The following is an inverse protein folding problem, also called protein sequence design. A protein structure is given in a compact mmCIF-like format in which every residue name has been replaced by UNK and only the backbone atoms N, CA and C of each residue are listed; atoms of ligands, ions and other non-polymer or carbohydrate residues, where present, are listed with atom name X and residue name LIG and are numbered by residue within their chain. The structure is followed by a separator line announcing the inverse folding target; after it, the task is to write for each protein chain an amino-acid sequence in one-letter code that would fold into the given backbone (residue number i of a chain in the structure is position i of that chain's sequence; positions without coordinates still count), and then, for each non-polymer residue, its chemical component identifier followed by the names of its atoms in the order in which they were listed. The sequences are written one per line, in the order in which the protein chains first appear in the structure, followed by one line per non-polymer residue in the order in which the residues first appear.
data_IF_798256741818
#
_entry.id   IF_798256741818
#
_cell.length_a   1.000
_cell.length_b   1.000
_cell.length_c   1.000
_cell.angle_alpha   90.00
_cell.angle_beta   90.00
_cell.angle_gamma   90.00
#
_symmetry.space_group_name_H-M   'P 1'
#
loop_
_entity.id
_entity.type
_entity.pdbx_description
1 polymer ?
#
# COMPACT_ATOMS: atom_id res chain seq x y z
N UNK A 1 -31.66 -73.62 -24.89
CA UNK A 1 -31.81 -74.53 -23.27
C UNK A 1 -31.86 -73.21 -22.74
N UNK A 2 -32.98 -72.42 -22.36
CA UNK A 2 -34.36 -72.69 -20.70
C UNK A 2 -33.68 -72.41 -19.70
N UNK A 3 -33.63 -71.15 -19.37
CA UNK A 3 -35.15 -71.41 -18.16
C UNK A 3 -35.32 -69.75 -18.00
N UNK A 4 -36.45 -69.46 -18.08
CA UNK A 4 -37.26 -68.38 -17.60
C UNK A 4 -37.37 -68.69 -16.08
N UNK A 5 -37.39 -67.66 -15.06
CA UNK A 5 -38.09 -67.11 -14.08
C UNK A 5 -38.40 -66.15 -13.99
N UNK A 6 -39.68 -65.82 -13.21
CA UNK A 6 -40.66 -65.07 -13.05
C UNK A 6 -40.66 -64.38 -11.78
N UNK A 7 -40.52 -63.20 -11.03
CA UNK A 7 -41.27 -62.66 -10.20
C UNK A 7 -41.82 -61.54 -10.21
N UNK A 8 -42.96 -61.91 -9.89
CA UNK A 8 -44.52 -60.70 -9.99
C UNK A 8 -43.62 -59.59 -8.58
N UNK A 9 -44.41 -58.66 -8.89
CA UNK A 9 -45.43 -57.94 -8.27
C UNK A 9 -44.92 -57.21 -6.84
N UNK A 10 -44.72 -56.23 -6.68
CA UNK A 10 -45.67 -55.12 -5.70
C UNK A 10 -45.62 -53.87 -5.86
N UNK A 11 -46.34 -52.97 -6.70
CA UNK A 11 -46.41 -51.48 -6.66
C UNK A 11 -47.27 -51.24 -5.17
N UNK A 12 -46.01 -50.39 -4.88
CA UNK A 12 -46.60 -49.62 -3.63
C UNK A 12 -46.68 -47.91 -4.22
N UNK A 13 -47.89 -48.20 -4.55
CA UNK A 13 -48.76 -46.41 -4.44
C UNK A 13 -48.95 -45.65 -3.26
N UNK A 14 -47.47 -44.68 -2.96
CA UNK A 14 -47.61 -43.52 -2.09
C UNK A 14 -48.19 -43.01 -2.22
N UNK A 15 -49.28 -42.44 -1.81
CA UNK A 15 -49.80 -40.98 -1.75
C UNK A 15 -49.28 -39.72 -1.82
N UNK A 16 -49.22 -38.76 -2.40
CA UNK A 16 -48.45 -37.71 -1.85
C UNK A 16 -49.08 -36.97 -0.42
N UNK A 17 -48.39 -37.36 0.55
CA UNK A 17 -48.93 -36.01 1.65
C UNK A 17 -49.26 -34.87 1.21
N UNK A 18 -50.08 -33.75 1.87
CA UNK A 18 -50.56 -32.83 1.78
C UNK A 18 -48.86 -32.25 2.30
N UNK A 19 -48.12 -31.53 1.52
CA UNK A 19 -47.25 -30.87 1.89
C UNK A 19 -47.59 -29.45 2.13
N UNK A 20 -47.88 -29.19 3.61
CA UNK A 20 -48.08 -27.81 4.54
C UNK A 20 -47.51 -26.15 4.10
N UNK A 21 -47.67 -25.77 2.99
CA UNK A 21 -47.65 -24.49 2.35
C UNK A 21 -47.51 -23.53 3.33
N UNK A 22 -47.89 -23.87 4.52
CA UNK A 22 -47.69 -22.36 5.45
C UNK A 22 -46.72 -22.88 6.39
N UNK A 23 -45.79 -24.13 6.57
CA UNK A 23 -45.43 -24.49 6.78
C UNK A 23 -43.44 -23.98 6.42
N UNK A 24 -44.12 -23.97 4.77
CA UNK A 24 -42.80 -24.20 4.25
C UNK A 24 -42.46 -22.74 3.71
N UNK A 25 -43.76 -21.84 3.90
CA UNK A 25 -43.71 -19.90 3.83
C UNK A 25 -42.77 -19.41 4.97
N UNK A 26 -43.47 -20.11 6.48
CA UNK A 26 -42.39 -19.75 7.50
C UNK A 26 -40.66 -20.05 7.60
N UNK A 27 -40.49 -21.59 6.90
CA UNK A 27 -39.22 -21.62 7.14
C UNK A 27 -38.31 -21.21 6.07
N UNK A 28 -39.10 -20.38 4.94
CA UNK A 28 -38.46 -19.55 3.88
C UNK A 28 -38.45 -18.20 4.62
N UNK A 29 -39.22 -18.35 5.51
CA UNK A 29 -39.09 -16.51 5.61
C UNK A 29 -38.13 -16.11 6.91
N UNK A 30 -37.34 -17.38 7.89
CA UNK A 30 -36.99 -17.75 9.13
C UNK A 30 -35.49 -17.78 7.97
N UNK A 31 -35.18 -17.81 6.75
CA UNK A 31 -34.17 -18.17 6.64
C UNK A 31 -33.57 -16.63 5.57
N UNK A 32 -34.56 -15.80 5.32
CA UNK A 32 -34.43 -14.46 5.08
C UNK A 32 -33.17 -13.45 6.20
N UNK A 33 -33.73 -13.92 7.12
CA UNK A 33 -33.32 -13.24 8.20
C UNK A 33 -31.98 -13.19 8.54
N UNK A 34 -31.26 -14.55 8.00
CA UNK A 34 -29.68 -14.95 8.75
C UNK A 34 -28.94 -14.62 7.79
N UNK A 35 -29.17 -14.21 6.47
CA UNK A 35 -28.13 -13.47 5.52
C UNK A 35 -28.30 -11.75 5.85
N UNK A 36 -28.16 -11.15 7.16
CA UNK A 36 -28.20 -10.29 7.64
C UNK A 36 -26.42 -10.39 7.20
N UNK A 37 -26.10 -9.29 6.26
CA UNK A 37 -24.35 -8.37 6.19
C UNK A 37 -24.06 -8.85 7.48
N UNK A 38 -22.88 -9.39 7.99
CA UNK A 38 -22.03 -9.13 8.56
C UNK A 38 -21.65 -7.67 8.62
N UNK A 39 -22.35 -6.74 9.70
CA UNK A 39 -21.95 -5.15 9.59
C UNK A 39 -21.18 -5.60 10.29
N UNK A 40 -19.79 -5.09 9.09
CA UNK A 40 -18.36 -5.03 10.24
C UNK A 40 -18.22 -3.89 10.54
N UNK A 41 -19.17 -4.00 12.09
CA UNK A 41 -18.96 -3.19 13.11
C UNK A 41 -17.47 -3.21 14.05
N UNK A 42 -16.63 -3.09 12.76
CA UNK A 42 -15.23 -2.86 13.40
C UNK A 42 -14.62 -1.36 13.40
N UNK A 43 -15.14 -0.95 14.61
CA UNK A 43 -15.35 0.37 15.32
C UNK A 43 -12.99 0.51 14.72
N UNK A 44 -12.98 0.47 13.99
CA UNK A 44 -10.99 0.15 13.72
C UNK A 44 -11.05 1.10 12.42
N UNK A 45 -9.72 1.90 12.38
CA UNK A 45 -9.35 2.35 11.36
C UNK A 45 -8.26 1.58 10.63
N UNK A 46 -8.35 0.95 9.55
CA UNK A 46 -8.26 0.17 8.76
C UNK A 46 -7.16 1.06 7.87
N UNK A 47 -5.29 1.21 8.15
CA UNK A 47 -4.50 1.36 7.58
C UNK A 47 -4.02 0.63 6.17
N UNK A 48 -3.21 0.47 4.82
CA UNK A 48 -2.80 -0.28 3.68
C UNK A 48 -1.67 1.06 3.89
N UNK A 49 -0.57 -0.10 3.62
CA UNK A 49 0.82 0.20 3.12
C UNK A 49 1.58 -0.42 2.69
N UNK A 50 3.07 0.36 2.50
CA UNK A 50 4.19 -0.69 1.87
C UNK A 50 4.93 -1.00 2.97
N UNK A 51 5.58 -1.93 3.49
CA UNK A 51 6.07 -1.82 4.45
C UNK A 51 7.80 -2.12 4.26
N UNK A 52 7.97 -1.52 3.11
CA UNK A 52 9.57 -1.27 2.70
C UNK A 52 10.12 -0.28 2.28
N UNK A 53 9.49 0.83 3.41
CA UNK A 53 10.25 2.44 2.73
C UNK A 53 10.58 2.91 4.22
N UNK A 54 11.96 2.65 4.84
CA UNK A 54 11.93 3.20 6.03
C UNK A 54 12.56 4.60 6.00
N UNK A 55 12.44 5.23 6.77
CA UNK A 55 11.68 5.61 8.27
C UNK A 55 10.27 5.58 8.25
N UNK A 56 9.46 5.89 7.05
CA UNK A 56 7.96 6.16 6.71
C UNK A 56 7.47 4.71 7.45
N UNK A 57 7.70 3.39 6.73
CA UNK A 57 7.20 2.60 6.87
C UNK A 57 8.02 1.20 6.82
N UNK A 58 7.88 0.15 7.80
CA UNK A 58 8.87 -0.68 7.94
C UNK A 58 8.72 -2.11 9.08
N UNK A 59 9.37 -3.32 8.42
CA UNK A 59 9.10 -4.46 9.15
C UNK A 59 10.11 -4.59 10.38
N UNK A 60 9.60 -4.38 11.63
CA UNK A 60 10.45 -4.86 12.93
C UNK A 60 10.33 -6.03 13.04
N UNK A 61 10.55 -7.17 13.43
CA UNK A 61 10.36 -8.13 13.16
C UNK A 61 8.88 -8.26 12.10
N UNK A 62 7.92 -8.70 13.33
CA UNK A 62 6.34 -9.11 12.39
C UNK A 62 5.41 -7.68 12.71
N UNK A 63 5.70 -6.76 13.13
CA UNK A 63 5.40 -5.67 13.68
C UNK A 63 5.33 -3.99 11.93
N UNK A 64 4.72 -3.83 11.63
CA UNK A 64 4.67 -2.79 10.87
C UNK A 64 4.98 -1.56 11.49
N UNK A 65 5.84 -0.56 11.47
CA UNK A 65 6.46 0.58 12.44
C UNK A 65 6.94 1.45 11.10
N UNK A 66 7.02 2.94 11.64
CA UNK A 66 7.30 3.89 11.30
C UNK A 66 6.78 5.40 11.47
N UNK A 67 6.92 6.39 10.80
CA UNK A 67 6.37 7.51 10.78
C UNK A 67 4.77 7.28 10.44
N UNK A 68 4.70 7.18 8.87
CA UNK A 68 3.36 7.00 8.93
C UNK A 68 2.29 6.19 9.28
N UNK A 69 2.89 5.22 10.10
CA UNK A 69 2.07 4.16 11.30
C UNK A 69 1.30 5.38 12.36
N UNK A 70 2.90 5.67 13.27
CA UNK A 70 2.37 6.67 14.09
C UNK A 70 1.37 7.65 13.84
N UNK A 71 1.72 8.65 12.27
CA UNK A 71 0.48 9.22 12.12
C UNK A 71 -0.67 8.05 12.10
N UNK A 72 -1.44 7.48 11.79
CA UNK A 72 -2.46 7.08 11.19
C UNK A 72 -2.82 6.48 12.95
N UNK A 73 -1.96 5.46 13.87
CA UNK A 73 -2.10 5.74 14.93
C UNK A 73 -2.91 7.03 15.61
N UNK A 74 -2.34 7.84 15.82
CA UNK A 74 -2.86 8.96 16.23
C UNK A 74 -3.92 9.34 15.62
N UNK A 75 -4.34 9.20 14.72
CA UNK A 75 -5.75 9.50 13.70
C UNK A 75 -6.67 8.58 14.34
N UNK A 76 -6.38 7.45 14.54
CA UNK A 76 -7.32 6.42 15.09
C UNK A 76 -7.53 6.71 16.51
N UNK A 77 -6.65 7.38 17.65
CA UNK A 77 -6.51 7.67 18.78
C UNK A 77 -7.44 8.83 18.65
N UNK A 78 -7.68 9.74 17.79
CA UNK A 78 -8.37 10.95 17.79
C UNK A 78 -10.11 10.67 17.44
N UNK A 79 -9.93 9.79 16.82
CA UNK A 79 -11.45 9.13 16.34
C UNK A 79 -11.99 7.86 17.26
N UNK A 80 -11.32 7.95 18.45
CA UNK A 80 -11.63 7.03 19.26
C UNK A 80 -11.67 5.06 18.96
N UNK A 81 -11.44 5.10 18.22
CA UNK A 81 -11.08 3.53 17.23
C UNK A 81 -10.07 3.13 17.22
N UNK A 82 -10.33 1.62 17.14
CA UNK A 82 -8.87 0.50 17.20
C UNK A 82 -8.15 1.01 15.85
N UNK A 83 -6.91 0.56 15.86
CA UNK A 83 -6.22 0.55 14.59
C UNK A 83 -5.46 -0.66 14.06
N UNK A 84 -5.65 -1.14 13.08
CA UNK A 84 -5.12 -2.12 11.87
C UNK A 84 -3.88 -1.62 10.92
N UNK A 85 -3.11 -2.03 10.51
CA UNK A 85 -2.44 -1.83 9.36
C UNK A 85 -1.83 -3.15 8.66
N UNK A 86 -2.03 -3.09 7.46
CA UNK A 86 -1.41 -4.03 6.40
C UNK A 86 -1.05 -3.75 5.36
N UNK A 87 0.24 -4.62 5.07
CA UNK A 87 0.82 -4.55 4.10
C UNK A 87 0.37 -4.66 2.47
N UNK A 88 0.97 -4.21 1.49
CA UNK A 88 0.65 -4.73 0.09
C UNK A 88 1.61 -4.36 -0.99
N UNK A 89 1.36 -4.13 -2.50
CA UNK A 89 2.78 -4.04 -3.21
C UNK A 89 2.23 -2.63 -2.97
N UNK A 90 3.28 -1.67 -3.70
CA UNK A 90 3.03 -0.12 -3.43
C UNK A 90 1.98 0.53 -4.51
N UNK A 91 1.99 -0.33 -5.65
CA UNK A 91 0.97 0.10 -6.76
C UNK A 91 -0.54 -0.49 -6.51
N UNK A 92 -0.98 -1.62 -5.46
CA UNK A 92 -1.85 -1.71 -4.69
C UNK A 92 -2.63 -0.76 -3.74
N UNK A 93 -1.91 -0.05 -3.32
CA UNK A 93 -2.16 1.09 -2.04
C UNK A 93 -3.49 1.59 -2.35
N UNK A 94 -3.30 2.80 -3.55
CA UNK A 94 -4.20 3.60 -3.81
C UNK A 94 -5.25 2.97 -3.93
N UNK A 95 -5.24 1.21 -5.11
CA UNK A 95 -6.14 0.93 -5.31
C UNK A 95 -7.54 0.05 -4.22
N UNK A 96 -6.34 0.18 -3.13
CA UNK A 96 -7.09 -0.79 -1.67
C UNK A 96 -8.34 0.42 -0.95
N UNK A 97 -7.86 1.54 -0.82
CA UNK A 97 -8.58 2.55 -0.44
C UNK A 97 -9.85 3.08 -1.80
N UNK A 98 -9.29 3.28 -2.46
CA UNK A 98 -10.47 3.15 -3.34
C UNK A 98 -11.45 2.20 -3.85
N UNK A 99 -11.16 1.12 -3.13
CA UNK A 99 -12.13 -0.38 -3.39
C UNK A 99 -13.14 -0.51 -1.75
N UNK A 100 -12.40 0.64 -0.57
CA UNK A 100 -12.73 -0.08 0.64
C UNK A 100 -11.88 -1.04 1.45
N UNK A 101 -11.26 -1.55 0.76
CA UNK A 101 -10.34 -2.48 1.43
C UNK A 101 -9.80 -1.71 3.03
N UNK A 102 -9.29 -0.92 3.04
CA UNK A 102 -8.68 0.10 3.38
C UNK A 102 -9.16 1.51 3.71
N UNK A 103 -9.52 2.48 4.87
CA UNK A 103 -9.87 3.45 5.25
C UNK A 103 -9.06 4.72 4.66
N UNK A 104 -7.91 4.85 5.08
CA UNK A 104 -6.53 5.51 4.39
C UNK A 104 -4.79 4.60 4.36
N UNK A 105 -4.55 5.12 3.23
CA UNK A 105 -3.33 4.91 2.87
C UNK A 105 -2.61 5.94 3.41
N UNK A 106 -0.93 5.19 3.30
CA UNK A 106 -0.07 6.25 3.92
C UNK A 106 1.08 5.04 3.76
N UNK A 107 2.18 5.98 2.57
CA UNK A 107 3.25 4.79 2.31
C UNK A 107 4.35 5.48 1.46
N UNK A 108 4.14 6.76 2.49
CA UNK A 108 5.40 7.82 1.52
C UNK A 108 4.59 8.09 0.30
N UNK A 109 3.33 8.36 0.39
CA UNK A 109 2.53 8.64 -1.03
C UNK A 109 2.51 10.35 -1.60
N UNK A 110 2.83 10.38 -2.51
CA UNK A 110 3.38 11.91 -3.51
C UNK A 110 2.17 12.75 -3.89
N UNK A 111 1.76 13.60 -3.40
CA UNK A 111 0.90 14.16 -3.94
C UNK A 111 0.77 14.31 -5.67
N UNK A 112 0.11 13.70 -6.19
CA UNK A 112 0.44 14.12 -7.94
C UNK A 112 -1.70 14.35 -8.13
N UNK A 113 -1.54 15.19 -9.51
CA UNK A 113 -3.20 15.56 -10.06
C UNK A 113 -3.58 14.31 -10.54
N UNK A 114 -2.38 13.02 -11.01
CA UNK A 114 -3.16 12.14 -11.47
C UNK A 114 -3.64 10.93 -10.43
N UNK A 115 -3.31 10.69 -9.42
CA UNK A 115 -3.26 10.35 -8.19
C UNK A 115 -4.85 10.93 -7.51
N UNK A 116 -5.02 12.13 -7.49
CA UNK A 116 -5.85 13.12 -7.09
C UNK A 116 -7.35 13.01 -7.98
N UNK A 117 -7.20 12.28 -9.04
CA UNK A 117 -8.55 11.92 -9.80
C UNK A 117 -9.44 10.89 -9.09
N UNK A 118 -8.62 9.82 -8.31
CA UNK A 118 -8.99 8.94 -7.33
C UNK A 118 -9.36 8.88 -5.99
N UNK A 119 -8.56 9.54 -5.57
CA UNK A 119 -8.49 9.77 -3.79
C UNK A 119 -8.58 10.98 -3.41
N UNK A 120 -8.54 11.53 -2.12
CA UNK A 120 -8.27 12.83 -1.64
C UNK A 120 -7.35 12.68 -0.32
N UNK A 121 -6.16 13.70 -0.80
CA UNK A 121 -4.98 14.01 0.31
C UNK A 121 -5.18 14.48 1.71
N UNK A 122 -4.52 14.34 2.58
CA UNK A 122 -4.25 15.31 3.69
C UNK A 122 -3.86 16.43 3.09
N UNK A 123 -3.26 17.35 3.93
CA UNK A 123 -2.26 18.53 4.18
C UNK A 123 -0.68 17.45 4.29
N UNK A 124 -0.38 17.56 3.01
CA UNK A 124 1.52 16.82 3.49
C UNK A 124 1.96 16.86 4.95
N UNK A 125 2.58 16.36 5.04
CA UNK A 125 3.42 15.70 6.38
C UNK A 125 4.51 16.11 5.88
N UNK A 126 5.36 15.79 4.83
CA UNK A 126 6.88 15.44 4.70
C UNK A 126 6.92 16.68 3.25
N UNK A 127 7.98 17.36 3.47
CA UNK A 127 8.85 17.57 1.96
C UNK A 127 10.08 16.50 1.48
N UNK A 128 10.37 16.42 0.30
CA UNK A 128 11.26 15.36 0.03
C UNK A 128 11.20 15.50 -1.21
N UNK A 129 12.35 14.69 -2.42
CA UNK A 129 12.53 14.21 -3.72
C UNK A 129 12.84 13.14 -4.26
N UNK A 130 12.79 12.88 -5.15
CA UNK A 130 13.87 11.41 -5.77
C UNK A 130 14.96 12.09 -6.20
N UNK A 131 15.81 10.82 -6.34
CA UNK A 131 17.22 10.99 -6.63
C UNK A 131 17.65 9.95 -8.09
N UNK A 132 18.87 10.17 -8.33
CA UNK A 132 19.37 8.97 -9.33
C UNK A 132 20.16 8.57 -8.35
N UNK A 133 20.16 6.88 -8.48
CA UNK A 133 21.60 5.93 -7.31
C UNK A 133 21.98 5.41 -8.88
N UNK A 134 23.86 5.88 -8.64
CA UNK A 134 24.69 5.59 -10.15
C UNK A 134 25.49 4.53 -9.24
N UNK A 135 26.59 4.14 -10.17
CA UNK A 135 27.96 3.64 -9.79
C UNK A 135 29.05 4.68 -10.07
N UNK A 136 29.86 4.93 -9.16
CA UNK A 136 30.61 5.97 -8.94
C UNK A 136 31.34 5.61 -10.02
N UNK A 137 31.83 4.76 -10.69
CA UNK A 137 32.55 4.21 -11.85
C UNK A 137 31.83 4.52 -12.72
N UNK A 138 30.51 5.07 -12.88
CA UNK A 138 29.30 5.38 -14.29
C UNK A 138 28.79 6.43 -13.35
N UNK A 139 29.10 7.82 -13.25
CA UNK A 139 28.43 9.01 -12.58
C UNK A 139 27.55 9.41 -13.54
N UNK A 140 26.32 9.77 -12.96
CA UNK A 140 25.26 10.29 -12.97
C UNK A 140 25.37 11.56 -13.82
N UNK A 141 25.43 12.41 -15.03
CA UNK A 141 26.18 13.58 -15.63
C UNK A 141 24.31 14.61 -15.67
N UNK A 142 23.29 14.27 -15.37
CA UNK A 142 22.21 14.73 -15.94
C UNK A 142 21.27 13.35 -16.82
N UNK A 143 20.11 14.47 -17.28
CA UNK A 143 19.13 13.79 -17.94
C UNK A 143 19.58 12.75 -18.91
N UNK A 144 20.47 13.93 -19.51
CA UNK A 144 20.83 13.11 -20.96
C UNK A 144 21.44 11.72 -20.42
N UNK A 145 22.50 11.49 -19.84
CA UNK A 145 22.94 10.34 -19.24
C UNK A 145 22.25 9.28 -19.09
N UNK A 146 20.89 8.95 -18.91
CA UNK A 146 19.73 8.30 -18.79
C UNK A 146 19.03 7.75 -19.53
N UNK A 147 19.56 8.69 -20.93
CA UNK A 147 18.69 7.95 -22.77
C UNK A 147 19.35 6.59 -22.86
N UNK A 148 18.75 5.99 -22.92
CA UNK A 148 19.29 4.32 -23.24
C UNK A 148 19.65 3.33 -22.59
N UNK A 149 19.64 3.88 -21.33
CA UNK A 149 20.25 3.24 -20.31
C UNK A 149 18.85 2.42 -19.93
N UNK A 150 19.38 1.11 -19.21
CA UNK A 150 18.69 -0.12 -18.56
C UNK A 150 18.15 1.22 -16.77
N UNK A 151 17.05 1.65 -16.79
CA UNK A 151 16.66 2.44 -15.19
C UNK A 151 16.06 1.43 -14.45
N UNK A 152 15.75 1.58 -13.46
CA UNK A 152 15.45 0.44 -12.42
C UNK A 152 14.95 1.65 -11.44
N UNK A 153 13.03 1.15 -11.22
CA UNK A 153 12.54 2.01 -10.54
C UNK A 153 11.30 1.03 -9.45
N UNK A 154 10.74 1.66 -8.80
CA UNK A 154 9.81 0.79 -7.83
C UNK A 154 8.47 0.60 -8.64
N UNK A 155 7.45 0.03 -8.70
CA UNK A 155 6.18 -0.04 -9.47
C UNK A 155 5.49 0.61 -8.89
N UNK A 156 4.55 1.61 -9.99
CA UNK A 156 3.18 2.59 -9.33
C UNK A 156 4.04 4.09 -8.60
N UNK A 157 5.15 3.90 -8.77
CA UNK A 157 6.27 5.06 -8.09
C UNK A 157 5.86 6.32 -9.14
N UNK A 158 6.21 8.06 -8.39
CA UNK A 158 6.80 9.30 -9.19
C UNK A 158 7.87 8.72 -10.19
N UNK A 159 8.77 8.07 -9.39
CA UNK A 159 9.94 7.21 -10.15
C UNK A 159 9.86 6.96 -11.05
N UNK A 160 8.90 5.91 -11.16
CA UNK A 160 8.03 5.56 -12.83
C UNK A 160 7.83 6.45 -13.96
N UNK A 161 6.90 6.90 -13.45
CA UNK A 161 6.30 8.87 -14.22
C UNK A 161 7.53 9.35 -14.65
N UNK A 162 8.34 9.73 -13.79
CA UNK A 162 9.57 10.79 -14.16
C UNK A 162 10.10 10.04 -15.34
N UNK A 163 10.48 8.69 -14.95
CA UNK A 163 11.42 8.08 -16.40
C UNK A 163 10.25 7.92 -17.80
N UNK A 164 9.01 7.47 -17.32
CA UNK A 164 7.72 7.57 -18.73
C UNK A 164 8.38 8.65 -19.33
N UNK A 165 7.82 9.97 -18.27
CA UNK A 165 7.91 11.38 -19.39
C UNK A 165 8.95 12.15 -19.27
N UNK A 166 10.00 12.38 -18.63
CA UNK A 166 11.19 12.72 -18.68
C UNK A 166 12.44 12.31 -19.42
N UNK A 167 12.57 11.20 -18.85
CA UNK A 167 14.06 10.56 -19.99
C UNK A 167 12.62 9.68 -21.13
N UNK A 168 11.76 9.50 -21.50
CA UNK A 168 10.69 9.05 -22.63
C UNK A 168 11.22 7.64 -22.90
N UNK A 169 11.69 6.78 -22.07
CA UNK A 169 11.77 4.80 -22.23
C UNK A 169 11.17 4.40 -20.69
N UNK A 170 10.47 3.29 -21.12
CA UNK A 170 10.48 1.68 -20.48
C UNK A 170 11.12 1.91 -19.30
N UNK A 171 11.00 2.28 -18.09
CA UNK A 171 12.18 1.41 -17.21
C UNK A 171 11.89 -0.24 -16.42
N UNK A 172 12.87 -0.42 -15.94
CA UNK A 172 12.90 -1.77 -15.25
C UNK A 172 12.28 -1.81 -13.62
N UNK A 173 10.77 -2.23 -13.90
CA UNK A 173 10.01 -2.37 -12.73
C UNK A 173 10.47 -2.93 -11.27
N UNK A 174 10.71 -3.09 -9.95
CA UNK A 174 10.99 -3.80 -9.13
C UNK A 174 9.39 -3.57 -7.95
N UNK A 175 9.48 -4.62 -6.88
CA UNK A 175 8.28 -4.42 -6.13
C UNK A 175 8.95 -3.33 -4.87
N UNK A 176 10.49 -2.79 -4.79
CA UNK A 176 10.75 -1.64 -4.20
C UNK A 176 12.01 -1.14 -4.71
N UNK A 177 12.56 -0.21 -3.79
CA UNK A 177 13.82 0.63 -4.08
C UNK A 177 15.21 -0.80 -3.90
N UNK A 178 15.26 -1.39 -2.19
CA UNK A 178 16.04 -2.24 -2.40
C UNK A 178 16.43 -3.08 -3.88
N UNK A 179 15.30 -4.01 -4.45
CA UNK A 179 15.26 -4.40 -5.35
C UNK A 179 15.71 -4.05 -6.36
N UNK A 180 15.70 -2.72 -6.88
CA UNK A 180 16.08 -1.93 -7.73
C UNK A 180 17.88 -1.64 -7.80
N UNK A 181 17.82 -1.40 -6.44
CA UNK A 181 19.40 -1.27 -6.47
C UNK A 181 20.36 -2.61 -6.40
N UNK A 182 19.85 -4.10 -5.67
CA UNK A 182 20.67 -5.10 -5.74
C UNK A 182 20.47 -5.44 -7.33
N UNK A 183 19.60 -5.05 -8.34
CA UNK A 183 19.85 -5.18 -10.08
C UNK A 183 21.08 -4.34 -10.08
N UNK A 184 21.06 -2.73 -9.88
CA UNK A 184 22.06 -1.76 -10.39
C UNK A 184 23.44 -2.56 -9.90
N UNK A 185 23.44 -3.58 -8.67
CA UNK A 185 24.70 -3.55 -8.23
C UNK A 185 25.44 -4.47 -9.08
N UNK A 186 24.18 -5.93 -9.55
CA UNK A 186 23.84 -7.07 -10.13
C UNK A 186 24.24 -6.28 -12.17
N UNK A 187 24.71 -4.97 -12.15
CA UNK A 187 24.42 -4.76 -13.72
C UNK A 187 23.99 -5.09 -14.38
N UNK A 188 22.16 -5.58 -13.98
CA UNK A 188 21.04 -5.46 -14.86
C UNK A 188 20.36 -4.44 -14.99
N UNK A 189 20.71 -2.83 -14.31
CA UNK A 189 19.94 -1.72 -14.86
C UNK A 189 21.34 -1.02 -14.39
N UNK A 190 21.29 0.24 -15.17
CA UNK A 190 22.66 0.82 -15.62
C UNK A 190 22.54 2.40 -13.81
N UNK A 191 20.86 2.74 -13.68
CA UNK A 191 20.49 3.44 -12.68
C UNK A 191 19.51 3.11 -12.00
N UNK A 192 19.10 3.62 -10.94
CA UNK A 192 18.08 3.34 -10.34
C UNK A 192 17.59 4.70 -9.77
N UNK A 193 16.32 5.42 -10.25
CA UNK A 193 15.46 6.21 -9.61
C UNK A 193 14.87 6.08 -8.23
N UNK A 194 14.65 6.66 -7.33
CA UNK A 194 14.19 6.54 -5.84
C UNK A 194 13.73 7.35 -5.26
N UNK A 195 12.72 7.67 -4.31
CA UNK A 195 12.89 8.59 -3.17
C UNK A 195 13.98 8.78 -2.53
N UNK A 196 14.65 9.54 -1.82
CA UNK A 196 16.04 9.88 -1.01
C UNK A 196 16.25 8.91 0.02
N UNK A 197 14.92 9.32 0.99
CA UNK A 197 15.10 8.09 2.43
C UNK A 197 15.34 7.18 1.79
N UNK A 198 14.79 6.02 1.30
CA UNK A 198 15.16 4.41 1.03
C UNK A 198 16.18 4.67 0.01
N UNK A 199 17.02 6.14 -1.12
CA UNK A 199 17.99 5.69 -1.45
C UNK A 199 19.36 6.04 -0.59
N UNK A 200 19.04 6.60 0.35
CA UNK A 200 20.29 6.71 1.37
C UNK A 200 20.34 5.45 2.25
N UNK A 201 19.53 4.91 2.62
CA UNK A 201 19.41 3.38 3.09
C UNK A 201 20.21 2.64 2.29
N UNK A 202 19.63 2.60 1.10
CA UNK A 202 20.23 1.61 -0.09
C UNK A 202 21.73 2.01 -0.08
N UNK A 203 22.11 2.50 -0.28
CA UNK A 203 23.92 3.11 -0.40
C UNK A 203 24.79 3.36 1.08
N UNK A 204 24.02 3.19 2.04
CA UNK A 204 24.71 3.86 3.08
C UNK A 204 26.02 2.96 3.41
N UNK A 205 25.82 1.43 3.19
CA UNK A 205 27.23 0.90 3.47
C UNK A 205 27.47 -0.27 2.23
N UNK A 206 27.62 0.79 1.05
CA UNK A 206 27.94 0.54 -0.52
C UNK A 206 28.82 1.91 -0.90
N UNK A 207 30.24 1.50 -0.94
CA UNK A 207 30.69 2.44 -1.39
C UNK A 207 31.12 2.59 -2.70
N UNK A 208 30.64 1.97 -3.50
CA UNK A 208 30.52 1.76 -4.83
C UNK A 208 29.41 2.76 -5.50
N UNK A 209 28.18 2.70 -4.56
CA UNK A 209 26.90 3.74 -5.04
C UNK A 209 26.84 5.06 -4.78
N UNK A 210 26.78 5.88 -5.42
CA UNK A 210 26.17 7.52 -4.82
C UNK A 210 24.80 7.93 -5.38
N UNK A 211 24.81 8.71 -4.73
CA UNK A 211 23.27 9.27 -4.92
C UNK A 211 23.50 10.98 -5.81
N UNK A 212 22.00 11.31 -6.74
CA UNK A 212 22.76 12.87 -7.08
C UNK A 212 22.21 13.95 -6.15
N UNK A 213 21.81 15.31 -6.63
CA UNK A 213 20.83 16.17 -6.17
C UNK A 213 19.52 15.45 -6.07
N UNK A 214 18.54 16.26 -5.95
CA UNK A 214 17.22 16.09 -6.10
C UNK A 214 16.95 16.45 -7.97
N UNK A 215 15.91 15.27 -8.52
CA UNK A 215 15.80 15.34 -10.00
C UNK A 215 14.43 15.78 -9.98
N UNK A 216 13.80 15.76 -8.97
CA UNK A 216 12.48 16.32 -8.82
C UNK A 216 12.20 16.20 -7.16
N UNK A 217 11.38 17.45 -7.01
CA UNK A 217 10.80 17.86 -5.46
C UNK A 217 9.32 17.03 -5.10
N UNK A 218 8.95 16.63 -4.12
CA UNK A 218 7.52 15.88 -3.75
C UNK A 218 7.17 16.04 -2.27
N UNK A 219 6.02 15.67 -2.21
CA UNK A 219 5.32 15.87 -0.71
C UNK A 219 4.51 14.75 -0.57
N UNK A 220 4.85 14.09 0.31
CA UNK A 220 3.79 12.96 1.17
C UNK A 220 2.34 13.70 2.09
N UNK A 221 1.77 12.66 1.33
CA UNK A 221 0.46 12.70 2.24
C UNK A 221 -0.37 11.63 2.31
N UNK A 222 -1.23 11.67 3.13
CA UNK A 222 -2.44 10.51 3.56
C UNK A 222 -3.13 10.55 2.56
N UNK A 223 -3.42 9.07 1.75
CA UNK A 223 -4.56 9.19 1.03
C UNK A 223 -5.90 8.47 1.31
N UNK A 224 -7.24 9.19 1.14
CA UNK A 224 -8.32 8.12 1.74
C UNK A 224 -9.21 8.09 0.32
N UNK A 225 -10.20 7.41 1.00
CA UNK A 225 -11.58 7.14 -0.59
C UNK A 225 -11.95 8.56 -0.33
N UNK A 226 -12.68 9.24 -1.90
CA UNK A 226 -12.96 10.29 -1.99
C UNK A 226 -14.73 10.06 -1.16
N UNK A 227 -15.37 11.80 -1.12
CA UNK A 227 -16.14 11.65 -0.35
C UNK A 227 -16.54 11.60 1.09
N UNK A 228 -14.88 11.37 1.99
CA UNK A 228 -14.71 11.10 3.17
C UNK A 228 -14.23 12.59 4.05
N UNK A 229 -14.92 13.71 3.91
CA UNK A 229 -14.71 15.13 4.20
C UNK A 229 -14.67 14.51 6.04
N UNK A 230 -14.74 13.95 7.20
CA UNK A 230 -14.84 14.25 8.02
C UNK A 230 -13.37 13.68 8.90
N UNK A 231 -13.47 12.08 8.28
CA UNK A 231 -12.14 11.61 7.51
C UNK A 231 -11.10 12.21 8.11
N UNK A 232 -10.66 13.31 6.34
CA UNK A 232 -10.17 13.92 6.12
C UNK A 232 -9.76 15.41 7.14
N UNK A 233 -10.73 15.77 7.42
CA UNK A 233 -10.63 16.71 8.93
C UNK A 233 -9.81 16.25 9.93
N UNK A 234 -9.72 15.32 10.49
CA UNK A 234 -9.76 15.08 11.04
C UNK A 234 -8.06 14.20 11.31
N UNK A 235 -7.55 13.95 9.75
CA UNK A 235 -6.45 13.71 9.64
C UNK A 235 -5.51 15.01 9.16
N UNK A 236 -6.42 15.92 8.92
CA UNK A 236 -5.65 16.93 8.67
C UNK A 236 -5.28 17.96 10.51
N UNK A 237 -6.03 17.99 11.17
CA UNK A 237 -6.15 18.68 12.19
C UNK A 237 -5.08 17.49 13.15
N UNK A 238 -5.23 16.30 13.13
CA UNK A 238 -4.27 15.48 13.68
C UNK A 238 -2.46 15.80 12.81
N UNK A 239 -2.84 15.87 11.45
CA UNK A 239 -1.34 16.05 11.58
C UNK A 239 -0.58 17.44 11.49
N UNK A 240 -1.76 18.48 11.65
CA UNK A 240 -1.04 19.67 12.29
C UNK A 240 -1.00 19.93 13.79
N UNK A 241 -1.59 19.22 14.57
CA UNK A 241 -1.44 19.15 16.22
C UNK A 241 0.31 18.19 16.04
N UNK A 242 0.71 17.43 15.40
CA UNK A 242 2.17 16.72 15.75
C UNK A 242 2.83 17.28 15.31
N UNK A 243 2.24 17.94 14.12
CA UNK A 243 3.81 19.02 13.87
C UNK A 243 3.81 20.15 14.43
N UNK A 244 3.05 20.40 15.09
CA UNK A 244 2.84 21.75 16.38
C UNK A 244 3.61 21.50 17.45
N UNK A 245 3.38 19.86 18.00
CA UNK A 245 3.77 19.59 19.51
C UNK A 245 5.14 19.04 19.26
N UNK A 246 5.69 18.68 18.22
CA UNK A 246 7.24 18.16 17.77
C UNK A 246 6.92 16.93 17.90
N UNK A 247 5.76 15.98 17.85
CA UNK A 247 5.86 14.41 17.87
C UNK A 247 6.19 14.25 16.32
N UNK A 248 5.79 14.58 15.61
CA UNK A 248 6.48 14.69 14.13
C UNK A 248 8.06 14.62 14.06
N UNK A 249 8.45 15.67 14.58
CA UNK A 249 10.13 15.60 14.08
C UNK A 249 10.58 14.59 15.64
N UNK A 250 10.01 14.17 16.56
CA UNK A 250 10.76 13.10 17.35
C UNK A 250 10.37 11.75 16.62
N UNK A 251 9.09 11.48 15.88
CA UNK A 251 9.14 10.32 15.10
C UNK A 251 10.28 10.10 14.02
N UNK A 252 10.44 11.05 13.02
CA UNK A 252 11.76 11.39 12.21
C UNK A 252 12.93 11.05 12.90
N UNK A 253 13.11 11.49 13.72
CA UNK A 253 14.53 11.27 14.58
C UNK A 253 14.57 9.50 15.01
N UNK A 254 13.79 9.32 15.57
CA UNK A 254 13.40 8.01 16.05
C UNK A 254 13.91 6.74 14.69
N UNK A 255 12.69 6.75 13.83
CA UNK A 255 12.51 6.02 13.15
C UNK A 255 13.94 6.12 12.43
N UNK A 256 13.96 7.33 11.69
CA UNK A 256 15.47 7.23 10.95
C UNK A 256 16.87 6.55 11.63
N UNK A 257 17.32 6.98 13.18
CA UNK A 257 17.96 6.13 13.94
C UNK A 257 17.90 4.82 13.59
N UNK A 258 16.58 4.21 14.01
CA UNK A 258 15.95 2.90 14.04
C UNK A 258 16.19 2.21 12.69
N UNK A 259 15.89 2.66 11.18
CA UNK A 259 16.14 2.63 10.15
C UNK A 259 17.89 2.13 9.51
N UNK A 260 18.86 2.81 10.17
CA UNK A 260 19.73 3.06 10.17
C UNK A 260 20.52 1.43 11.01
N UNK A 261 19.99 1.03 12.09
CA UNK A 261 20.51 -0.35 12.99
C UNK A 261 19.89 -1.21 11.80
N UNK A 262 18.83 -1.22 11.42
CA UNK A 262 18.51 -2.56 10.81
C UNK A 262 19.44 -3.39 9.80
N UNK A 263 20.37 -2.56 9.31
CA UNK A 263 21.50 -2.95 8.00
C UNK A 263 22.47 -3.31 8.84
N UNK A 264 22.90 -3.38 10.10
CA UNK A 264 24.07 -3.65 10.78
C UNK A 264 23.94 -5.13 11.70
#
# INVERSE_FOLDING_TARGET
MQLLTIFKGKTWRRAPGKVNMKKLMMAAAAALVLCGCAQKDDNTLRMITEATFPPYEFLRGQEIVGIDVEICRAVAQKLGQGFKCETVDFDSVIPAVVSGKADVAAAGITVTEDRKKNVDFSIPYVTTGIVVIYKVAEPYTGLDSLKGRRIGVQAGTTSETFVLEQVGQEPERSRSPAESVAALKAGRVDFVIADIDPAKNCVKNEPGLALSDFVSSESYAIAIRKGRPELLQVINETIAEIKADGRLAAWVEQYTAEADRLKD
#
